data_IF_453267418455
#
_entry.id   IF_453267418455
#
_cell.length_a   1.000
_cell.length_b   1.000
_cell.length_c   1.000
_cell.angle_alpha   90.00
_cell.angle_beta   90.00
_cell.angle_gamma   90.00
#
_symmetry.space_group_name_H-M   'P 1'
#
loop_
_entity.id
_entity.type
_entity.pdbx_description
1 polymer ?
#
# COMPACT_ATOMS: atom_id res chain seq x y z
N UNK A 1 21.09 11.68 -2.13
CA UNK A 1 20.51 12.31 -0.66
C UNK A 1 19.26 10.88 -0.58
N UNK A 2 19.45 10.17 0.31
CA UNK A 2 18.33 8.59 0.21
C UNK A 2 17.14 8.99 1.11
N UNK A 3 16.23 10.12 1.20
CA UNK A 3 15.24 10.06 1.23
C UNK A 3 13.98 10.07 0.48
N UNK A 4 13.88 9.68 -0.73
CA UNK A 4 12.71 9.42 -1.43
C UNK A 4 12.90 7.88 -1.14
N UNK A 5 13.15 6.96 -0.12
CA UNK A 5 13.18 5.67 -0.01
C UNK A 5 12.64 5.17 1.37
N UNK A 6 11.93 6.25 2.26
CA UNK A 6 11.22 5.71 3.07
C UNK A 6 9.38 5.91 3.12
N UNK A 7 9.23 6.73 2.74
CA UNK A 7 7.62 7.12 2.07
C UNK A 7 7.30 5.68 1.33
N UNK A 8 6.12 5.20 1.71
CA UNK A 8 5.41 4.43 0.47
C UNK A 8 4.97 5.01 -0.40
N UNK A 9 4.80 4.56 -1.57
CA UNK A 9 4.40 5.54 -2.86
C UNK A 9 2.63 5.03 -2.58
N UNK A 10 2.23 4.52 -1.58
CA UNK A 10 0.67 4.24 -1.63
C UNK A 10 0.60 5.51 -0.32
N UNK A 11 1.10 5.60 0.59
CA UNK A 11 1.35 6.98 1.74
C UNK A 11 1.50 7.70 1.51
N UNK A 12 2.22 8.30 -0.03
CA UNK A 12 2.19 9.40 -0.37
C UNK A 12 1.07 9.42 -0.94
N UNK A 13 0.53 9.06 -1.88
CA UNK A 13 -0.83 9.26 -2.79
C UNK A 13 -1.47 9.42 -1.45
N UNK A 14 -2.33 8.61 -0.62
CA UNK A 14 -3.22 8.84 0.17
C UNK A 14 -2.86 10.34 0.84
N UNK A 15 -1.77 10.46 1.23
CA UNK A 15 -1.96 12.09 2.00
C UNK A 15 -2.04 12.86 0.93
N UNK A 16 -1.80 12.96 -0.59
CA UNK A 16 -2.13 14.15 -1.39
C UNK A 16 -3.49 13.83 -1.77
N UNK A 17 -4.41 12.42 -1.95
CA UNK A 17 -5.61 12.55 -2.62
C UNK A 17 -6.23 13.30 -1.11
N UNK A 18 -6.20 12.75 -0.03
CA UNK A 18 -6.94 12.32 0.96
C UNK A 18 -7.69 13.65 1.69
N UNK A 19 -5.92 13.91 2.34
CA UNK A 19 -5.63 14.72 3.27
C UNK A 19 -5.36 16.47 3.04
N UNK A 20 -4.68 16.84 1.38
CA UNK A 20 -4.20 17.92 1.00
C UNK A 20 -6.08 18.41 -0.54
N UNK A 21 -6.37 16.97 -0.23
CA UNK A 21 -7.79 17.27 -1.73
C UNK A 21 -7.13 17.46 -2.92
N UNK A 22 -6.06 16.36 -3.45
CA UNK A 22 -5.64 16.94 -4.64
C UNK A 22 -5.26 18.20 -5.24
N UNK A 23 -4.23 19.11 -4.48
CA UNK A 23 -4.01 20.56 -4.83
C UNK A 23 -3.63 20.50 -6.21
N UNK A 24 -4.10 21.35 -7.43
CA UNK A 24 -3.10 20.99 -8.56
C UNK A 24 -1.47 21.17 -8.79
N UNK A 25 -0.97 21.67 -7.59
CA UNK A 25 0.50 22.00 -7.99
C UNK A 25 1.07 20.86 -7.14
N UNK A 26 0.28 19.74 -6.42
CA UNK A 26 0.80 17.91 -6.51
C UNK A 26 -0.11 17.08 -7.39
N UNK A 27 -1.04 17.47 -8.01
CA UNK A 27 -1.51 16.57 -9.29
C UNK A 27 -0.45 15.71 -9.94
N UNK A 28 0.64 16.35 -10.15
CA UNK A 28 1.34 15.83 -11.41
C UNK A 28 2.47 14.45 -10.59
N UNK A 29 2.58 15.09 -9.13
CA UNK A 29 3.22 14.07 -8.30
C UNK A 29 2.61 12.53 -7.62
N UNK A 30 0.88 13.06 -7.44
CA UNK A 30 0.40 11.64 -7.43
C UNK A 30 -0.02 11.08 -8.21
N UNK A 31 0.09 11.64 -9.85
CA UNK A 31 0.00 10.75 -10.82
C UNK A 31 1.59 9.97 -10.99
N UNK A 32 2.61 10.23 -10.55
CA UNK A 32 3.90 9.91 -10.90
C UNK A 32 3.69 8.98 -9.72
N UNK A 33 3.25 8.99 -8.57
CA UNK A 33 3.00 7.55 -7.53
C UNK A 33 1.97 6.79 -8.21
N UNK A 34 1.26 7.04 -8.83
CA UNK A 34 0.48 5.57 -9.24
C UNK A 34 1.17 4.14 -9.72
N UNK A 35 2.21 4.65 -11.14
CA UNK A 35 2.96 3.30 -11.60
C UNK A 35 3.70 2.21 -10.70
N UNK A 36 4.38 3.53 -9.38
CA UNK A 36 5.29 2.90 -8.90
C UNK A 36 4.26 2.41 -7.74
N UNK A 37 3.10 2.80 -7.23
CA UNK A 37 2.54 2.36 -5.97
C UNK A 37 2.07 0.75 -6.44
N UNK A 38 1.24 1.01 -7.66
CA UNK A 38 1.07 -0.37 -8.11
C UNK A 38 2.37 -1.26 -8.46
N UNK A 39 3.27 -1.08 -9.07
CA UNK A 39 4.24 -1.77 -9.09
C UNK A 39 4.26 -2.48 -7.63
N UNK A 40 4.20 -1.82 -6.41
CA UNK A 40 4.55 -2.52 -5.34
C UNK A 40 3.70 -2.98 -4.80
N UNK A 41 2.32 -2.96 -4.96
CA UNK A 41 1.31 -3.63 -4.81
C UNK A 41 1.11 -5.13 -5.63
N UNK A 42 1.28 -4.93 -6.90
CA UNK A 42 2.14 -6.38 -7.89
C UNK A 42 2.78 -7.03 -7.07
N UNK A 43 4.02 -6.40 -6.54
CA UNK A 43 5.12 -7.14 -5.80
C UNK A 43 4.48 -7.59 -4.68
N UNK A 44 3.93 -7.26 -3.81
CA UNK A 44 3.40 -7.70 -2.63
C UNK A 44 2.22 -8.99 -2.60
N UNK A 45 1.23 -8.45 -3.36
CA UNK A 45 0.27 -9.53 -3.94
C UNK A 45 0.86 -10.98 -4.89
N UNK A 46 1.50 -10.89 -5.73
CA UNK A 46 2.96 -12.31 -5.97
C UNK A 46 3.32 -12.87 -4.62
N UNK A 47 3.46 -12.06 -3.56
CA UNK A 47 4.44 -12.39 -2.46
C UNK A 47 3.55 -12.91 -1.67
N UNK A 48 2.36 -12.73 -1.23
CA UNK A 48 0.81 -13.54 -0.70
C UNK A 48 0.11 -14.37 -1.33
N UNK A 49 0.83 -15.25 -2.34
CA UNK A 49 0.27 -15.89 -3.18
C UNK A 49 0.51 -17.19 -2.61
N UNK A 50 1.64 -17.40 -1.46
CA UNK A 50 2.16 -18.63 -1.30
C UNK A 50 2.32 -18.74 0.36
N UNK A 51 2.29 -17.33 0.49
CA UNK A 51 2.54 -17.19 2.05
C UNK A 51 1.19 -16.52 2.56
N UNK A 52 0.83 -16.13 3.96
CA UNK A 52 -0.27 -16.03 4.80
C UNK A 52 0.18 -14.48 5.53
N UNK A 53 1.63 -14.46 5.35
CA UNK A 53 2.38 -13.11 6.19
C UNK A 53 3.46 -12.63 5.14
N UNK A 54 3.82 -11.82 5.36
CA UNK A 54 5.15 -11.05 4.66
C UNK A 54 6.21 -11.43 4.75
N UNK A 55 6.33 -12.23 5.98
CA UNK A 55 7.80 -13.20 6.41
C UNK A 55 7.08 -14.47 7.14
N UNK A 56 7.90 -15.60 6.41
CA UNK A 56 7.77 -16.90 7.01
C UNK A 56 6.03 -16.93 7.23
N UNK A 57 6.01 -17.58 8.08
CA UNK A 57 4.35 -18.54 8.25
C UNK A 57 3.54 -17.89 9.41
N UNK A 58 3.98 -16.85 9.93
CA UNK A 58 3.55 -15.99 11.22
C UNK A 58 3.21 -14.41 11.18
N UNK A 59 2.39 -14.13 11.71
CA UNK A 59 2.68 -12.52 11.97
C UNK A 59 3.95 -11.55 12.30
N UNK A 60 4.12 -10.64 11.55
CA UNK A 60 5.08 -10.18 11.96
C UNK A 60 5.08 -8.43 11.86
N UNK A 61 6.16 -7.74 12.68
CA UNK A 61 5.87 -6.70 12.95
C UNK A 61 5.70 -5.52 11.23
N UNK A 62 6.67 -6.62 9.93
CA UNK A 62 5.98 -6.53 8.59
C UNK A 62 4.92 -6.08 8.05
N UNK A 63 4.01 -7.11 8.69
CA UNK A 63 2.74 -6.96 8.16
C UNK A 63 1.54 -5.86 8.41
N UNK A 64 2.20 -5.48 10.11
CA UNK A 64 1.38 -4.35 10.47
C UNK A 64 1.85 -3.22 10.11
N UNK A 65 3.32 -3.07 10.10
CA UNK A 65 3.95 -1.93 9.34
C UNK A 65 3.19 -1.44 8.10
N UNK A 66 2.89 -2.34 7.03
CA UNK A 66 2.43 -2.47 5.63
C UNK A 66 0.77 -2.14 5.42
N UNK A 67 0.53 -3.03 6.54
CA UNK A 67 -0.97 -2.67 6.73
C UNK A 67 -1.09 -1.86 6.81
N UNK A 68 -1.00 -0.91 7.71
CA UNK A 68 -1.30 0.86 7.83
C UNK A 68 -1.28 1.58 6.73
N UNK A 69 -0.81 1.51 5.45
CA UNK A 69 -0.68 1.93 4.62
C UNK A 69 -1.82 1.58 3.32
N UNK A 70 -1.90 0.28 3.39
CA UNK A 70 -2.25 -0.38 2.55
C UNK A 70 -3.78 -1.11 2.75
N UNK A 71 -4.22 -1.20 3.33
CA UNK A 71 -5.63 -1.15 3.76
C UNK A 71 -6.48 -0.30 3.78
N UNK A 72 -6.05 1.42 3.56
CA UNK A 72 -5.94 2.71 3.11
C UNK A 72 -6.07 3.14 1.52
N UNK A 73 -5.30 1.85 0.84
CA UNK A 73 -4.93 2.35 -0.73
C UNK A 73 -6.00 2.90 -1.24
N UNK A 74 -6.98 2.65 -1.43
CA UNK A 74 -8.31 3.16 -2.23
C UNK A 74 -8.44 4.87 -2.05
N UNK A 75 -7.72 5.25 -0.81
CA UNK A 75 -7.54 6.54 -0.23
C UNK A 75 -6.79 7.53 -1.16
N UNK A 76 -5.64 6.69 -1.94
CA UNK A 76 -4.61 7.31 -2.48
C UNK A 76 -5.07 6.68 -4.17
N UNK A 77 -6.27 6.24 -4.12
CA UNK A 77 -6.62 5.91 -5.66
C UNK A 77 -5.99 4.80 -6.45
N UNK A 78 -5.73 3.62 -5.20
CA UNK A 78 -5.08 2.06 -5.51
C UNK A 78 -6.65 1.55 -5.59
N UNK A 79 -7.01 0.48 -6.47
CA UNK A 79 -7.81 -0.06 -6.42
C UNK A 79 -7.66 -1.88 -6.25
N UNK A 80 -8.00 -1.65 -4.99
CA UNK A 80 -7.35 -3.16 -4.07
C UNK A 80 -8.31 -4.36 -4.32
N UNK A 81 -9.41 -4.53 -5.47
CA UNK A 81 -9.95 -5.93 -6.26
C UNK A 81 -9.08 -6.22 -7.53
N UNK A 82 -8.00 -5.45 -7.77
CA UNK A 82 -6.60 -6.15 -8.68
C UNK A 82 -5.81 -6.79 -7.79
N UNK A 83 -5.84 -6.71 -6.71
CA UNK A 83 -5.01 -7.27 -6.08
C UNK A 83 -5.74 -8.19 -4.37
N UNK A 84 -6.28 -9.64 -4.90
CA UNK A 84 -6.88 -10.50 -4.09
C UNK A 84 -5.65 -11.13 -2.94
N UNK A 85 -4.53 -11.04 -3.44
CA UNK A 85 -4.19 -11.78 -2.40
C UNK A 85 -3.91 -10.64 -1.38
N UNK A 86 -3.65 -9.68 -1.28
CA UNK A 86 -2.97 -8.54 -0.28
C UNK A 86 -5.09 -8.79 -0.03
N UNK A 87 -6.01 -7.88 -0.87
CA UNK A 87 -7.26 -8.33 0.04
C UNK A 87 -7.11 -9.30 1.66
N UNK A 88 -6.90 -10.73 0.63
CA UNK A 88 -7.44 -11.66 1.41
C UNK A 88 -6.33 -11.53 2.78
N UNK A 89 -5.26 -10.87 2.91
CA UNK A 89 -3.74 -10.82 3.51
C UNK A 89 -4.58 -9.71 4.66
N UNK A 90 -5.12 -8.45 4.11
CA UNK A 90 -6.04 -6.97 4.84
C UNK A 90 -6.85 -7.78 6.14
N UNK A 91 -7.47 -8.77 5.06
CA UNK A 91 -8.69 -9.30 5.82
C UNK A 91 -8.42 -9.74 7.10
N UNK A 92 -6.81 -10.87 6.99
CA UNK A 92 -6.17 -11.72 8.07
C UNK A 92 -5.74 -10.89 9.26
N UNK A 93 -4.90 -9.67 8.74
CA UNK A 93 -4.02 -9.13 9.68
C UNK A 93 -5.62 -8.23 10.54
N UNK A 94 -6.72 -7.92 10.42
CA UNK A 94 -7.90 -7.32 10.64
C UNK A 94 -8.16 -8.05 12.00
N UNK A 95 -7.65 -9.29 11.60
CA UNK A 95 -8.38 -10.43 13.26
C UNK A 95 -7.67 -9.86 14.62
N UNK A 96 -5.88 -9.24 14.38
CA UNK A 96 -5.35 -8.99 15.20
C UNK A 96 -5.42 -7.77 15.28
N UNK A 97 -6.03 -6.64 15.16
CA UNK A 97 -6.16 -4.91 15.40
C UNK A 97 -7.63 -5.15 16.03
#
# INVERSE_FOLDING_TARGET
MQQSRHEPFIAVACFINKYLGLPPERIEEYHNLQPKGHKALSIMDKALVDHNYLVGDQLTIADIALYAYTHVAEEGGFDLELYPNIQAWCQRIREYL
#
